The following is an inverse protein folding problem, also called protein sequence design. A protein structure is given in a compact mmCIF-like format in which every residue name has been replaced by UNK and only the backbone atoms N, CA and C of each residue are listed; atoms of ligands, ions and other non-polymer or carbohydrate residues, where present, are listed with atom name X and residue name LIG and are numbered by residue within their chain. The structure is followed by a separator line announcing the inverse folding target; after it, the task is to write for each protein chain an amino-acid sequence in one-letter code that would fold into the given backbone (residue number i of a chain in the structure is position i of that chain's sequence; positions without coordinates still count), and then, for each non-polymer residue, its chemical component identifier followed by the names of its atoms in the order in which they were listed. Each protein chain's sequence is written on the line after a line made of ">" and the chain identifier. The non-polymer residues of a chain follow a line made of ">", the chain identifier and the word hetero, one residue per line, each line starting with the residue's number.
data_IF_928102660463
#
_entry.id   IF_928102660463
#
_cell.length_a   1.000
_cell.length_b   1.000
_cell.length_c   1.000
_cell.angle_alpha   90.00
_cell.angle_beta   90.00
_cell.angle_gamma   90.00
#
_symmetry.space_group_name_H-M   'P 1'
#
loop_
_entity.id
_entity.type
_entity.pdbx_description
1 polymer ?
#
# COMPACT_ATOMS: atom_id res chain seq x y z
N UNK A 1 1.44 -11.19 -9.29
CA UNK A 1 2.03 -11.95 -8.30
C UNK A 1 1.95 -13.57 -8.24
N UNK A 2 0.84 -14.22 -8.63
CA UNK A 2 1.07 -15.91 -8.84
C UNK A 2 2.39 -16.08 -9.99
N UNK A 3 1.59 -16.02 -11.54
CA UNK A 3 2.52 -16.33 -12.12
C UNK A 3 4.46 -16.12 -12.40
N UNK A 4 4.31 -14.49 -11.88
CA UNK A 4 5.38 -13.83 -11.53
C UNK A 4 6.38 -14.61 -10.22
N UNK A 5 5.73 -15.08 -9.24
CA UNK A 5 6.23 -16.25 -8.06
C UNK A 5 6.41 -17.32 -8.67
N UNK A 6 5.68 -18.03 -9.14
CA UNK A 6 5.85 -19.31 -9.76
C UNK A 6 7.32 -19.54 -10.88
N UNK A 7 7.20 -18.34 -11.40
CA UNK A 7 8.74 -18.48 -12.58
C UNK A 7 10.07 -17.76 -11.41
N UNK A 8 9.62 -17.17 -10.69
CA UNK A 8 10.92 -17.00 -9.68
C UNK A 8 11.44 -17.76 -8.32
N UNK A 9 10.00 -18.74 -8.13
CA UNK A 9 10.69 -20.21 -7.49
C UNK A 9 11.42 -20.92 -8.39
N UNK A 10 10.82 -21.28 -10.02
CA UNK A 10 11.26 -22.19 -10.96
C UNK A 10 12.75 -22.00 -10.93
N UNK A 11 13.48 -20.95 -11.15
CA UNK A 11 14.12 -20.17 -12.21
C UNK A 11 15.30 -19.67 -10.74
N UNK A 12 15.01 -19.50 -9.43
CA UNK A 12 15.62 -19.13 -8.53
C UNK A 12 15.88 -19.31 -7.06
N UNK A 13 16.77 -19.91 -6.85
CA UNK A 13 17.11 -19.83 -4.93
C UNK A 13 17.39 -19.22 -4.26
N UNK A 14 17.11 -17.84 -4.73
CA UNK A 14 17.53 -16.71 -3.75
C UNK A 14 16.50 -16.77 -2.32
N UNK A 15 17.27 -16.72 -1.59
CA UNK A 15 16.71 -16.57 -0.15
C UNK A 15 16.33 -15.09 0.02
N UNK A 16 16.51 -14.26 -0.61
CA UNK A 16 16.85 -12.66 -0.97
C UNK A 16 14.81 -12.20 -0.91
N UNK A 17 14.17 -13.00 -1.62
CA UNK A 17 12.81 -12.99 -2.02
C UNK A 17 12.22 -13.61 -0.47
N UNK A 18 12.69 -14.51 0.67
CA UNK A 18 11.73 -14.47 1.76
C UNK A 18 11.04 -13.63 2.26
N UNK A 19 12.24 -12.81 2.91
CA UNK A 19 12.24 -11.18 3.40
C UNK A 19 11.29 -10.45 2.88
N UNK A 20 11.08 -10.39 1.31
CA UNK A 20 10.16 -9.56 0.81
C UNK A 20 9.09 -10.28 0.87
N UNK A 21 8.64 -11.69 0.66
CA UNK A 21 7.14 -12.17 0.85
C UNK A 21 7.13 -12.22 2.34
N UNK A 22 7.76 -12.41 3.34
CA UNK A 22 7.26 -12.30 5.02
C UNK A 22 7.09 -11.46 5.32
N UNK A 23 7.53 -9.86 4.40
CA UNK A 23 6.54 -8.42 5.39
C UNK A 23 5.69 -8.43 4.50
N UNK A 24 5.55 -8.54 3.47
CA UNK A 24 3.99 -8.98 2.48
C UNK A 24 2.82 -9.79 3.38
N UNK A 25 3.38 -10.66 3.28
CA UNK A 25 2.42 -12.15 4.16
C UNK A 25 2.24 -11.18 5.18
N UNK A 26 2.48 -10.34 6.26
CA UNK A 26 2.68 -9.67 7.81
C UNK A 26 1.40 -8.51 7.13
N UNK A 27 1.39 -7.65 6.08
CA UNK A 27 1.25 -7.07 5.73
C UNK A 27 -0.36 -6.86 5.52
N UNK A 28 -0.91 -8.35 4.77
CA UNK A 28 -1.52 -8.90 4.38
C UNK A 28 -2.67 -9.72 5.45
N UNK A 29 -2.04 -10.27 6.45
CA UNK A 29 -2.51 -10.49 7.43
C UNK A 29 -3.41 -9.55 8.28
N UNK A 30 -2.94 -8.26 8.79
CA UNK A 30 -3.39 -7.05 9.40
C UNK A 30 -4.41 -6.64 8.40
N UNK A 31 -4.58 -6.55 6.75
CA UNK A 31 -5.46 -6.27 6.09
C UNK A 31 -6.59 -7.27 5.71
N UNK A 32 -6.49 -8.57 5.81
CA UNK A 32 -7.73 -9.54 5.88
C UNK A 32 -8.04 -9.48 7.12
N UNK A 33 -7.56 -9.54 8.44
CA UNK A 33 -8.35 -9.44 9.85
C UNK A 33 -9.23 -8.11 9.64
N UNK A 34 -8.77 -6.92 9.37
CA UNK A 34 -9.54 -5.99 8.90
C UNK A 34 -10.90 -5.96 8.14
N UNK A 35 -10.44 -6.53 6.80
CA UNK A 35 -11.49 -6.95 5.95
C UNK A 35 -12.68 -8.26 6.30
N UNK A 36 -12.07 -8.99 7.30
CA UNK A 36 -12.94 -9.69 8.41
C UNK A 36 -13.77 -9.24 9.20
N UNK A 37 -13.10 -8.30 10.13
CA UNK A 37 -14.12 -7.14 10.83
C UNK A 37 -15.32 -6.31 10.14
N UNK A 38 -15.01 -6.28 9.12
CA UNK A 38 -15.48 -5.07 8.27
C UNK A 38 -16.72 -6.05 8.03
N UNK A 39 -16.95 -7.45 7.73
CA UNK A 39 -17.74 -8.39 7.40
C UNK A 39 -18.72 -8.69 8.29
N UNK A 40 -18.27 -8.52 9.65
CA UNK A 40 -18.99 -8.60 11.00
C UNK A 40 -20.37 -7.80 11.21
N UNK A 41 -20.47 -6.96 10.06
CA UNK A 41 -21.76 -6.04 10.27
C UNK A 41 -21.36 -5.06 10.49
N UNK A 42 -22.73 -4.01 10.63
CA UNK A 42 -22.41 -1.94 10.78
C UNK A 42 -22.28 -2.03 11.94
N UNK A 43 -22.63 -3.00 13.35
CA UNK A 43 -22.27 -2.57 14.33
C UNK A 43 -20.39 -2.52 14.63
N UNK A 44 -19.68 -3.45 14.10
CA UNK A 44 -17.99 -3.04 13.82
C UNK A 44 -18.13 -2.21 12.79
N UNK A 45 -18.66 -1.68 11.76
CA UNK A 45 -17.95 -0.96 10.97
C UNK A 45 -17.51 0.60 11.20
N UNK A 46 -18.58 1.00 12.52
CA UNK A 46 -18.75 2.19 12.97
C UNK A 46 -16.94 2.54 13.65
N UNK A 47 -15.94 1.11 14.23
CA UNK A 47 -14.76 1.34 14.84
C UNK A 47 -13.51 1.04 13.83
N UNK A 48 -13.92 1.33 12.43
CA UNK A 48 -13.10 1.24 11.34
C UNK A 48 -12.48 2.03 11.12
N UNK A 49 -12.44 3.35 11.97
CA UNK A 49 -11.38 4.18 11.60
C UNK A 49 -10.42 4.48 11.27
N UNK A 50 -9.45 3.39 11.51
CA UNK A 50 -8.18 3.03 11.19
C UNK A 50 -7.80 2.52 9.47
N UNK A 51 -8.56 2.14 9.07
CA UNK A 51 -8.45 1.87 7.61
C UNK A 51 -7.32 2.57 6.92
N UNK A 52 -6.84 3.82 7.21
CA UNK A 52 -6.54 4.84 6.46
C UNK A 52 -4.54 4.41 7.23
N UNK A 53 -4.12 3.91 8.39
CA UNK A 53 -3.23 3.81 8.83
C UNK A 53 -3.32 1.64 7.57
N UNK A 54 -3.89 1.28 7.54
CA UNK A 54 -3.71 -0.42 6.96
C UNK A 54 -2.92 0.21 5.51
N UNK A 55 -3.43 0.97 4.62
CA UNK A 55 -3.11 1.93 3.46
C UNK A 55 -1.58 2.61 3.55
N UNK A 56 -1.38 2.84 4.47
CA UNK A 56 -0.12 4.04 5.08
C UNK A 56 1.02 2.46 4.85
N UNK A 57 0.31 1.36 5.85
CA UNK A 57 1.54 0.55 6.10
C UNK A 57 1.53 -0.32 4.50
N UNK A 58 0.26 -0.59 3.65
CA UNK A 58 0.90 -1.20 2.38
C UNK A 58 1.93 -0.55 1.52
N UNK A 59 1.32 0.94 1.43
CA UNK A 59 2.50 2.16 0.81
C UNK A 59 3.87 1.99 1.72
N UNK A 60 3.91 1.45 2.63
CA UNK A 60 5.33 1.34 3.56
C UNK A 60 6.25 0.49 3.06
N UNK A 61 5.29 -0.83 3.23
CA UNK A 61 6.16 -1.95 2.41
C UNK A 61 6.15 -1.96 1.34
N UNK A 62 5.94 -0.97 0.64
CA UNK A 62 6.01 -0.99 -1.10
C UNK A 62 7.35 -0.49 -1.22
N UNK A 63 7.63 0.87 -0.60
CA UNK A 63 8.95 1.98 -0.09
C UNK A 63 10.31 0.87 0.37
N UNK A 64 9.82 0.16 1.29
CA UNK A 64 10.76 -0.99 2.08
C UNK A 64 11.34 -1.82 1.15
N UNK A 65 10.20 -2.51 0.35
CA UNK A 65 11.06 -3.90 -0.71
C UNK A 65 11.50 -3.23 -1.74
N UNK A 66 11.11 -1.59 -2.43
CA UNK A 66 11.52 -1.15 -3.34
C UNK A 66 13.60 -0.69 -2.44
N UNK A 67 13.72 -0.13 -2.07
CA UNK A 67 14.87 0.13 -1.36
C UNK A 67 15.62 -1.07 -1.00
N UNK A 68 14.98 -2.19 -0.63
CA UNK A 68 15.78 -3.55 -0.16
C UNK A 68 16.04 -4.35 -1.82
N UNK A 69 15.15 -3.99 -2.72
CA UNK A 69 15.64 -4.23 -4.08
C UNK A 69 17.04 -3.16 -5.14
N UNK A 70 16.87 -2.04 -4.15
CA UNK A 70 17.52 -1.06 -4.67
C UNK A 70 19.13 -1.43 -4.35
N UNK A 71 19.25 -1.69 -2.86
CA UNK A 71 19.98 -2.34 -2.05
C UNK A 71 21.00 -3.31 -2.26
N UNK A 72 19.79 -4.58 -2.62
CA UNK A 72 20.20 -5.40 -3.22
C UNK A 72 21.32 -5.65 -4.97
N UNK A 73 20.75 -3.94 -5.77
CA UNK A 73 21.91 -3.88 -7.17
C UNK A 73 22.93 -3.55 -6.64
N UNK A 74 22.69 -2.41 -5.56
CA UNK A 74 24.05 -1.60 -5.52
C UNK A 74 25.08 -2.29 -4.91
N UNK A 75 25.27 -3.53 -4.01
CA UNK A 75 25.94 -4.06 -3.48
C UNK A 75 27.09 -5.08 -4.27
N UNK A 76 26.11 -5.44 -5.83
CA UNK A 76 26.26 -6.22 -6.45
C UNK A 76 26.15 -7.77 -6.31
N UNK A 77 24.92 -7.87 -5.52
CA UNK A 77 24.77 -9.40 -4.82
C UNK A 77 24.50 -10.43 -6.30
N UNK A 78 24.87 -11.62 -6.05
CA UNK A 78 24.68 -12.48 -7.45
C UNK A 78 22.76 -13.13 -7.65
N UNK A 79 22.23 -11.75 -8.11
CA UNK A 79 20.87 -12.16 -8.32
C UNK A 79 20.60 -11.48 -10.03
N UNK A 80 20.10 -12.28 -10.36
CA UNK A 80 20.03 -11.85 -11.86
C UNK A 80 19.18 -10.16 -12.21
N UNK A 81 20.00 -9.63 -12.75
CA UNK A 81 19.95 -8.10 -12.92
C UNK A 81 18.46 -7.75 -13.19
N UNK A 82 17.92 -8.77 -14.31
CA UNK A 82 16.61 -8.90 -15.01
C UNK A 82 15.88 -9.06 -14.36
N UNK A 83 15.73 -10.29 -13.46
CA UNK A 83 14.45 -10.07 -12.66
C UNK A 83 14.53 -9.45 -11.79
N UNK A 84 15.56 -9.10 -10.71
CA UNK A 84 15.23 -7.73 -10.21
C UNK A 84 14.87 -6.54 -10.31
N UNK A 85 15.08 -5.96 -11.90
CA UNK A 85 14.10 -4.92 -13.00
C UNK A 85 12.99 -5.52 -12.97
N UNK A 86 12.76 -6.69 -13.31
CA UNK A 86 10.79 -6.49 -13.37
C UNK A 86 10.33 -7.25 -12.32
N UNK A 87 10.68 -7.25 -10.48
CA UNK A 87 10.37 -7.05 -9.33
C UNK A 87 10.31 -5.75 -9.15
N UNK A 88 11.30 -4.47 -9.72
CA UNK A 88 11.24 -3.48 -9.19
C UNK A 88 10.22 -2.23 -9.71
N UNK A 89 10.01 -3.22 -11.15
CA UNK A 89 8.61 -2.40 -12.35
C UNK A 89 7.64 -2.55 -11.68
N UNK A 90 7.67 -3.92 -11.18
CA UNK A 90 5.84 -4.24 -10.60
C UNK A 90 5.75 -3.79 -9.38
N UNK A 91 6.78 -3.84 -8.24
CA UNK A 91 6.88 -2.85 -7.06
C UNK A 91 6.37 -1.25 -7.15
N UNK A 92 6.84 -0.72 -8.33
CA UNK A 92 6.56 0.80 -8.74
C UNK A 92 4.66 1.00 -9.12
N UNK A 93 5.17 -0.41 -10.21
CA UNK A 93 3.15 -0.10 -10.85
C UNK A 93 2.06 -0.22 -9.48
N UNK A 94 2.02 -0.91 -8.39
CA UNK A 94 1.14 -0.96 -7.24
C UNK A 94 1.70 0.54 -6.56
N UNK A 95 2.59 0.70 -6.15
CA UNK A 95 2.78 2.10 -5.71
C UNK A 95 2.36 3.28 -6.22
N UNK A 96 2.30 3.20 -7.31
CA UNK A 96 2.05 4.31 -8.02
C UNK A 96 -0.14 3.93 -7.96
N UNK A 97 -0.02 2.58 -8.42
CA UNK A 97 -1.88 2.54 -8.41
C UNK A 97 -2.22 2.59 -6.73
N UNK A 98 -1.95 2.15 -5.92
CA UNK A 98 -2.07 2.53 -4.34
C UNK A 98 -1.69 4.34 -3.68
N UNK A 99 -0.86 4.84 -4.49
CA UNK A 99 -1.05 5.82 -3.62
C UNK A 99 -1.58 7.15 -5.15
N UNK A 100 -2.27 6.47 -5.83
CA UNK A 100 -3.18 7.10 -6.74
C UNK A 100 -4.74 7.27 -5.78
N UNK A 101 -4.92 5.77 -5.62
CA UNK A 101 -5.93 5.55 -4.67
C UNK A 101 -6.21 6.22 -3.45
N UNK A 102 -4.80 5.98 -2.58
CA UNK A 102 -4.60 7.57 -1.75
C UNK A 102 -5.14 8.39 -1.40
N UNK A 103 -4.28 8.89 -2.21
CA UNK A 103 -4.74 10.64 -2.84
C UNK A 103 -6.63 10.81 -3.26
N UNK A 104 -7.30 9.93 -3.99
CA UNK A 104 -8.17 9.88 -4.02
C UNK A 104 -9.20 9.83 -3.53
N UNK A 105 -9.11 9.14 -2.25
CA UNK A 105 -9.39 8.21 -0.73
C UNK A 105 -9.78 9.23 -0.11
N UNK A 106 -9.05 9.95 0.18
CA UNK A 106 -8.10 10.44 1.96
C UNK A 106 -7.43 11.79 1.38
N UNK A 107 -6.93 12.28 0.68
CA UNK A 107 -6.80 13.50 0.21
C UNK A 107 -7.58 14.48 -0.46
N UNK A 108 -8.41 14.05 -1.51
CA UNK A 108 -9.39 14.73 -2.29
C UNK A 108 -10.24 14.92 -1.30
N UNK A 109 -10.68 14.04 -0.68
CA UNK A 109 -11.91 13.75 0.06
C UNK A 109 -11.74 14.65 1.63
N UNK A 110 -11.06 15.08 2.03
CA UNK A 110 -10.60 15.86 3.35
C UNK A 110 -10.50 17.09 2.73
N UNK A 111 -10.24 17.72 1.61
CA UNK A 111 -10.44 18.83 1.01
C UNK A 111 -11.22 19.12 1.10
N UNK A 112 -12.57 18.67 0.51
CA UNK A 112 -13.71 18.76 -0.53
C UNK A 112 -14.61 18.76 0.98
N UNK A 113 -14.28 18.27 1.95
CA UNK A 113 -15.08 18.31 3.23
C UNK A 113 -14.61 19.94 4.34
N UNK A 114 -13.37 20.05 3.73
CA UNK A 114 -12.91 21.31 4.44
C UNK A 114 -13.22 22.42 3.96
N UNK A 115 -13.69 22.51 2.20
CA UNK A 115 -14.36 23.61 1.67
C UNK A 115 -15.90 23.73 1.95
N UNK A 116 -16.63 22.73 1.75
CA UNK A 116 -17.64 22.60 2.46
C UNK A 116 -17.77 23.84 3.62
N UNK A 117 -17.11 22.81 4.41
CA UNK A 117 -17.53 23.53 6.28
C UNK A 117 -17.07 25.11 6.35
N UNK A 118 -15.99 25.36 5.47
CA UNK A 118 -15.74 26.75 5.05
C UNK A 118 -16.80 27.70 4.28
N UNK A 119 -17.56 27.37 3.57
CA UNK A 119 -18.48 27.73 2.35
C UNK A 119 -19.31 28.04 3.56
N UNK A 120 -19.98 27.31 4.77
CA UNK A 120 -21.10 27.25 5.10
C UNK A 120 -20.77 28.45 6.37
N UNK A 121 -19.75 28.65 6.90
CA UNK A 121 -18.93 29.42 8.20
C UNK A 121 -19.09 31.03 7.33
N UNK A 122 -18.96 30.66 6.18
CA UNK A 122 -19.14 32.54 5.18
C UNK A 122 -20.52 32.44 5.31
N UNK A 123 -21.18 31.64 4.87
CA UNK A 123 -22.67 31.94 4.40
C UNK A 123 -23.71 32.27 6.22
N UNK A 124 -22.76 31.76 7.00
CA UNK A 124 -23.33 31.99 8.33
C UNK A 124 -23.05 33.71 8.91
N UNK A 125 -21.78 33.75 8.38
CA UNK A 125 -20.72 35.35 8.52
C UNK A 125 -21.82 36.24 7.96
N UNK A 126 -22.50 36.00 6.62
CA UNK A 126 -22.84 37.11 5.92
C UNK A 126 -24.37 37.36 6.15
N UNK A 127 -25.21 36.36 7.13
CA UNK A 127 -26.74 36.47 7.47
C UNK A 127 -26.19 37.25 8.80
N UNK A 128 -25.53 37.56 9.71
CA UNK A 128 -25.40 38.44 10.61
C UNK A 128 -25.31 39.68 10.15
#
# INVERSE_FOLDING_TARGET
>A
MVLSTWTYLKYIRGEQAILAGFINSFVHVVMYSYYLLAALGPSIQRYLWWKKYITKLQLGQFVVILTYLGGLVAFDCKVPRGLTWYMAANTVIFLVLFLNFYRQAYVKKGKEQQESQKQQLQQEALKK
#
